data_IF_406642969249
#
_entry.id   IF_406642969249
#
_cell.length_a   1.000
_cell.length_b   1.000
_cell.length_c   1.000
_cell.angle_alpha   90.00
_cell.angle_beta   90.00
_cell.angle_gamma   90.00
#
_symmetry.space_group_name_H-M   'P 1'
#
loop_
_entity.id
_entity.type
_entity.pdbx_description
1 polymer ?
#
# COMPACT_ATOMS: atom_id res chain seq x y z
N UNK A 1 -60.23 14.96 -19.64
CA UNK A 1 -59.18 14.78 -19.01
C UNK A 1 -58.25 15.44 -20.23
N UNK A 2 -57.33 16.76 -19.97
CA UNK A 2 -56.70 17.40 -20.36
C UNK A 2 -55.54 16.76 -20.61
N UNK A 3 -55.16 16.99 -22.00
CA UNK A 3 -54.08 16.02 -22.88
C UNK A 3 -52.05 16.26 -21.92
N UNK A 4 -52.68 18.02 -21.46
CA UNK A 4 -51.24 18.41 -20.57
C UNK A 4 -51.30 17.41 -19.19
N UNK A 5 -52.50 17.08 -18.62
CA UNK A 5 -52.33 16.08 -17.44
C UNK A 5 -52.29 14.54 -17.85
N UNK A 6 -52.13 14.46 -19.18
CA UNK A 6 -51.65 12.76 -19.09
C UNK A 6 -50.50 12.62 -19.36
N UNK A 7 -49.76 13.87 -20.22
CA UNK A 7 -48.39 14.30 -20.11
C UNK A 7 -47.34 14.12 -19.09
N UNK A 8 -47.82 14.73 -17.78
CA UNK A 8 -48.04 14.82 -16.33
C UNK A 8 -47.55 13.55 -15.81
N UNK A 9 -48.97 12.96 -16.18
CA UNK A 9 -48.85 11.87 -15.21
C UNK A 9 -47.48 10.58 -16.00
N UNK A 10 -47.66 10.71 -16.92
CA UNK A 10 -46.61 10.00 -17.95
C UNK A 10 -45.32 10.32 -17.34
N UNK A 11 -45.04 11.23 -17.45
CA UNK A 11 -43.59 11.91 -16.87
C UNK A 11 -43.00 11.66 -15.33
N UNK A 12 -44.21 11.43 -14.35
CA UNK A 12 -44.48 11.32 -13.23
C UNK A 12 -43.54 9.60 -13.25
N UNK A 13 -44.61 9.21 -13.84
CA UNK A 13 -44.27 7.32 -13.97
C UNK A 13 -42.90 7.13 -14.50
N UNK A 14 -42.23 7.56 -15.49
CA UNK A 14 -40.96 7.38 -16.36
C UNK A 14 -40.35 7.60 -15.19
N UNK A 15 -40.12 9.54 -14.74
CA UNK A 15 -39.05 9.29 -13.90
C UNK A 15 -39.49 8.10 -12.27
N UNK A 16 -40.37 8.15 -11.69
CA UNK A 16 -40.47 6.94 -10.71
C UNK A 16 -39.98 5.42 -11.46
N UNK A 17 -40.02 5.05 -12.08
CA UNK A 17 -39.00 4.53 -12.51
C UNK A 17 -37.70 4.06 -13.08
N UNK A 18 -37.48 5.33 -13.55
CA UNK A 18 -36.16 5.41 -13.51
C UNK A 18 -35.15 5.81 -12.28
N UNK A 19 -35.82 6.39 -11.00
CA UNK A 19 -35.55 5.93 -9.91
C UNK A 19 -35.24 5.16 -9.14
N UNK A 20 -36.31 4.10 -9.56
CA UNK A 20 -36.39 2.80 -8.67
C UNK A 20 -34.74 2.00 -9.29
N UNK A 21 -35.03 2.08 -10.93
CA UNK A 21 -33.87 1.31 -11.04
C UNK A 21 -32.31 2.01 -10.99
N UNK A 22 -32.79 2.94 -10.47
CA UNK A 22 -31.24 3.70 -9.97
C UNK A 22 -31.03 2.79 -8.93
N UNK A 23 -31.77 3.73 -7.83
CA UNK A 23 -31.20 2.87 -6.82
C UNK A 23 -31.08 1.02 -6.50
N UNK A 24 -31.86 0.59 -7.48
CA UNK A 24 -31.25 -1.00 -7.41
C UNK A 24 -30.16 -1.17 -7.49
N UNK A 25 -29.86 -0.39 -9.02
CA UNK A 25 -28.29 -0.69 -9.03
C UNK A 25 -27.28 -0.26 -7.98
N UNK A 26 -27.77 0.96 -7.67
CA UNK A 26 -27.13 1.28 -6.35
C UNK A 26 -26.55 0.36 -5.22
N UNK A 27 -27.64 -0.28 -5.16
CA UNK A 27 -27.57 -1.51 -3.91
C UNK A 27 -26.92 -2.50 -4.26
N UNK A 28 -27.47 -2.88 -5.24
CA UNK A 28 -26.89 -4.61 -5.90
C UNK A 28 -25.41 -4.26 -6.19
N UNK A 29 -24.94 -3.37 -6.72
CA UNK A 29 -22.88 -2.89 -7.02
C UNK A 29 -22.69 -2.98 -5.23
N UNK A 30 -23.35 -2.04 -4.62
CA UNK A 30 -22.93 -2.21 -3.16
C UNK A 30 -22.74 -3.62 -2.59
N UNK A 31 -23.45 -4.13 -2.79
CA UNK A 31 -24.03 -5.29 -2.23
C UNK A 31 -22.75 -7.17 -3.13
N UNK A 32 -22.57 -6.76 -4.12
CA UNK A 32 -21.72 -7.45 -4.99
C UNK A 32 -20.53 -7.27 -4.67
N UNK A 33 -19.80 -5.39 -4.79
CA UNK A 33 -18.37 -4.76 -4.87
C UNK A 33 -18.16 -5.71 -2.78
N UNK A 34 -19.11 -5.15 -2.11
CA UNK A 34 -19.15 -6.18 -0.87
C UNK A 34 -18.54 -7.61 -1.07
N UNK A 35 -19.28 -8.35 -1.47
CA UNK A 35 -19.39 -9.31 -1.57
C UNK A 35 -17.69 -10.21 -2.30
N UNK A 36 -17.57 -9.57 -3.19
CA UNK A 36 -16.35 -9.80 -4.11
C UNK A 36 -14.68 -9.52 -3.10
N UNK A 37 -15.05 -8.22 -2.51
CA UNK A 37 -13.64 -7.44 -1.44
C UNK A 37 -13.69 -8.37 -0.34
N UNK A 38 -14.95 -9.09 0.40
CA UNK A 38 -15.20 -10.16 1.59
C UNK A 38 -14.17 -11.22 0.90
N UNK A 39 -14.59 -11.43 -0.58
CA UNK A 39 -13.88 -12.98 -0.69
C UNK A 39 -12.39 -12.71 -1.44
N UNK A 40 -12.17 -12.10 -1.99
CA UNK A 40 -10.54 -11.36 -1.90
C UNK A 40 -9.75 -11.30 -0.67
N UNK A 41 -10.32 -10.23 -0.01
CA UNK A 41 -9.54 -10.60 1.40
C UNK A 41 -9.48 -11.89 2.11
N UNK A 42 -10.39 -12.67 1.83
CA UNK A 42 -10.53 -14.05 2.88
C UNK A 42 -9.74 -15.19 2.04
N UNK A 43 -9.38 -14.66 0.29
CA UNK A 43 -8.22 -15.67 -0.17
C UNK A 43 -6.99 -14.91 0.33
N UNK A 44 -6.66 -13.75 0.14
CA UNK A 44 -5.44 -12.89 0.67
C UNK A 44 -4.96 -13.18 2.06
N UNK A 45 -5.96 -13.62 2.99
CA UNK A 45 -5.98 -13.97 4.31
C UNK A 45 -5.72 -15.41 4.55
N UNK A 46 -5.93 -16.30 3.29
CA UNK A 46 -5.91 -17.75 3.63
C UNK A 46 -4.72 -17.98 3.22
N UNK A 47 -4.12 -17.42 1.87
CA UNK A 47 -2.79 -17.06 1.35
C UNK A 47 -1.58 -16.68 2.19
N UNK A 48 -1.66 -15.62 3.55
CA UNK A 48 -1.21 -15.46 3.85
C UNK A 48 -1.13 -16.22 5.23
N UNK A 49 -2.14 -16.86 5.79
CA UNK A 49 -1.81 -17.78 6.78
C UNK A 49 -1.26 -18.97 6.19
N UNK A 50 -0.92 -18.96 4.94
CA UNK A 50 -0.13 -20.56 4.27
C UNK A 50 1.58 -20.17 4.53
N UNK A 51 1.58 -18.83 4.09
CA UNK A 51 3.34 -17.99 4.15
C UNK A 51 3.96 -17.93 5.66
N UNK A 52 2.99 -17.21 6.61
CA UNK A 52 2.83 -17.27 7.78
C UNK A 52 2.58 -17.41 9.26
N UNK A 53 2.93 -17.81 10.18
CA UNK A 53 1.96 -17.76 11.21
C UNK A 53 1.69 -16.63 12.42
N UNK A 54 2.48 -15.72 11.99
CA UNK A 54 2.36 -14.84 12.81
C UNK A 54 2.12 -13.70 12.82
N UNK A 55 0.60 -13.43 12.02
CA UNK A 55 -0.02 -12.39 11.40
C UNK A 55 -0.39 -11.80 12.45
N UNK A 56 -0.46 -10.58 12.71
CA UNK A 56 -0.68 -9.45 13.39
C UNK A 56 -0.23 -9.70 14.43
N UNK A 57 1.25 -9.96 15.19
CA UNK A 57 1.85 -10.31 15.54
C UNK A 57 3.60 -9.47 15.70
N UNK A 58 3.20 -7.92 15.78
CA UNK A 58 4.51 -7.04 15.82
C UNK A 58 5.47 -6.98 16.99
N UNK A 59 6.72 -6.89 16.77
CA UNK A 59 7.24 -6.44 17.84
C UNK A 59 6.87 -5.09 18.70
N UNK A 60 6.44 -5.37 19.59
CA UNK A 60 5.86 -4.07 20.13
C UNK A 60 6.30 -3.55 21.23
N UNK A 61 7.24 -4.51 21.84
CA UNK A 61 8.69 -4.10 22.99
C UNK A 61 9.15 -3.04 22.35
N UNK A 62 9.41 -2.93 20.76
CA UNK A 62 10.39 -1.82 20.26
C UNK A 62 9.54 -0.87 20.32
N UNK A 63 8.14 -0.55 20.42
CA UNK A 63 7.80 0.94 20.50
C UNK A 63 8.64 1.90 22.25
N UNK A 64 8.95 1.28 23.29
CA UNK A 64 9.75 1.82 23.64
C UNK A 64 10.86 2.62 23.60
N UNK A 65 11.15 1.81 22.46
CA UNK A 65 12.43 3.21 21.63
C UNK A 65 12.10 3.85 20.79
N UNK A 66 11.00 3.53 20.03
CA UNK A 66 9.92 3.76 18.62
C UNK A 66 8.69 4.67 18.96
N UNK A 67 8.72 5.86 19.53
CA UNK A 67 7.16 6.50 19.39
C UNK A 67 6.48 6.08 18.08
N UNK A 68 5.79 5.13 18.12
CA UNK A 68 5.04 4.48 16.82
C UNK A 68 3.51 5.21 16.79
N UNK A 69 3.29 5.87 15.79
CA UNK A 69 2.08 6.90 15.25
C UNK A 69 1.41 5.96 14.01
N UNK A 70 2.59 4.93 13.52
CA UNK A 70 1.73 4.66 12.40
C UNK A 70 0.87 3.43 12.62
N UNK A 71 -0.50 3.16 12.03
CA UNK A 71 -0.91 1.88 12.01
C UNK A 71 -0.45 0.78 12.12
N UNK A 72 -0.65 0.39 13.17
CA UNK A 72 -0.40 -1.49 12.79
C UNK A 72 -1.19 -2.13 11.36
N UNK A 73 -2.12 -2.35 11.17
CA UNK A 73 -2.46 -2.52 9.98
C UNK A 73 -1.67 -1.91 8.56
N UNK A 74 -0.95 -0.51 8.56
CA UNK A 74 -0.48 -0.48 7.65
C UNK A 74 1.20 -1.11 7.33
N UNK A 75 1.70 -1.44 8.71
CA UNK A 75 2.94 -2.08 8.67
C UNK A 75 2.84 -3.47 8.52
N UNK A 76 1.68 -4.11 8.48
CA UNK A 76 1.45 -5.52 8.16
C UNK A 76 0.76 -5.49 7.06
N UNK A 77 -0.18 -4.47 6.60
CA UNK A 77 -0.28 -4.69 5.05
C UNK A 77 0.83 -4.31 4.09
N UNK A 78 2.18 -3.69 4.21
CA UNK A 78 3.15 -3.93 4.15
C UNK A 78 3.92 -4.93 4.33
N UNK A 79 4.23 -5.85 5.24
CA UNK A 79 4.94 -7.12 5.64
C UNK A 79 3.97 -8.11 4.44
N UNK A 80 2.82 -8.17 4.79
CA UNK A 80 2.18 -9.29 3.83
C UNK A 80 2.01 -8.74 2.23
N UNK A 81 2.30 -7.90 1.74
CA UNK A 81 2.81 -7.22 0.17
C UNK A 81 4.11 -7.91 0.19
N UNK A 82 5.15 -8.03 0.90
CA UNK A 82 6.46 -9.05 0.65
C UNK A 82 6.74 -9.59 0.46
N UNK A 83 5.59 -10.83 1.45
CA UNK A 83 5.72 -12.60 1.54
C UNK A 83 4.72 -12.51 0.41
N UNK A 84 3.55 -12.49 -0.55
CA UNK A 84 3.05 -12.50 -0.94
C UNK A 84 3.53 -12.85 -2.56
N UNK A 85 4.13 -11.68 -2.57
CA UNK A 85 5.15 -11.09 -3.50
C UNK A 85 6.53 -11.84 -3.28
N UNK A 86 7.05 -12.64 -2.42
CA UNK A 86 8.31 -13.07 -2.19
C UNK A 86 9.80 -11.98 -2.20
N UNK A 87 8.91 -10.78 -2.10
CA UNK A 87 10.25 -9.79 -2.23
C UNK A 87 11.42 -9.83 -1.21
N UNK A 88 12.50 -10.52 -1.63
CA UNK A 88 14.04 -10.24 -0.96
C UNK A 88 14.50 -8.97 -0.63
N UNK A 89 15.13 -8.42 -1.32
CA UNK A 89 15.63 -6.82 -1.66
C UNK A 89 14.72 -6.73 -1.23
N UNK A 90 14.66 -5.04 -0.26
CA UNK A 90 13.94 -3.90 0.12
C UNK A 90 14.22 -2.99 0.54
N UNK A 91 13.98 -1.39 0.14
CA UNK A 91 14.30 -0.53 0.95
C UNK A 91 13.36 -0.08 1.59
N UNK A 92 13.30 0.20 2.55
CA UNK A 92 12.42 0.97 3.70
C UNK A 92 13.02 2.71 3.90
N UNK A 93 11.88 3.20 3.41
CA UNK A 93 11.70 5.08 4.14
C UNK A 93 11.12 5.13 4.62
N UNK A 94 11.18 5.43 6.28
CA UNK A 94 10.84 5.31 7.21
C UNK A 94 10.68 6.77 8.24
N UNK A 95 11.37 8.10 7.52
CA UNK A 95 11.51 9.33 7.90
C UNK A 95 10.61 9.31 9.38
N UNK A 96 11.26 9.19 10.79
CA UNK A 96 10.28 9.32 11.83
C UNK A 96 9.48 8.02 11.92
N UNK A 97 9.93 7.26 11.46
CA UNK A 97 9.02 5.80 11.51
C UNK A 97 9.35 4.66 11.89
N UNK A 98 10.28 4.62 12.99
CA UNK A 98 11.48 3.65 12.91
C UNK A 98 11.06 2.35 13.05
N UNK A 99 10.56 2.20 13.98
CA UNK A 99 9.12 1.26 14.67
C UNK A 99 8.95 0.40 13.49
N UNK A 100 8.05 1.06 12.26
CA UNK A 100 7.65 0.19 10.96
C UNK A 100 9.24 -0.41 10.28
N UNK A 101 10.11 0.74 10.14
CA UNK A 101 11.17 -0.15 9.64
C UNK A 101 11.78 -1.11 10.29
N UNK A 102 11.81 -1.17 11.64
CA UNK A 102 11.71 -2.67 12.12
C UNK A 102 11.07 -3.84 12.01
N UNK A 103 10.20 -3.47 11.78
CA UNK A 103 8.94 -4.48 11.73
C UNK A 103 8.91 -5.38 10.46
N UNK A 104 9.41 -4.24 9.53
CA UNK A 104 9.78 -4.90 7.96
C UNK A 104 10.97 -5.54 8.50
N UNK A 105 11.94 -5.10 8.69
CA UNK A 105 13.57 -5.90 9.16
C UNK A 105 13.43 -7.55 9.65
N UNK A 106 12.57 -7.25 10.67
CA UNK A 106 12.84 -8.01 11.27
C UNK A 106 11.57 -9.68 11.11
N UNK A 107 10.22 -9.02 10.24
CA UNK A 107 9.50 -9.82 10.07
C UNK A 107 9.07 -10.29 8.61
N UNK A 108 9.97 -10.30 8.06
CA UNK A 108 10.28 -10.25 6.53
C UNK A 108 11.96 -11.30 6.19
N UNK A 109 11.67 -11.98 4.94
CA UNK A 109 13.29 -12.56 4.76
C UNK A 109 14.10 -11.88 3.41
N UNK A 110 15.56 -11.88 3.58
CA UNK A 110 16.28 -11.27 2.93
C UNK A 110 16.80 -9.91 3.63
N UNK A 111 16.98 -9.06 2.36
CA UNK A 111 17.59 -7.96 3.23
C UNK A 111 17.07 -6.50 3.10
N UNK A 112 17.59 -5.86 4.09
CA UNK A 112 16.30 -4.26 4.51
C UNK A 112 17.22 -2.97 4.75
N UNK A 113 17.11 -2.44 3.16
CA UNK A 113 18.18 -1.39 2.81
C UNK A 113 17.37 -0.51 3.51
N UNK A 114 17.91 0.88 4.22
CA UNK A 114 18.01 1.79 4.34
C UNK A 114 18.47 3.11 3.79
N UNK A 115 17.47 4.02 3.51
CA UNK A 115 18.21 5.67 3.72
C UNK A 115 18.60 6.42 4.20
N UNK A 116 20.20 6.96 4.25
CA UNK A 116 19.99 7.86 5.81
C UNK A 116 19.47 9.03 5.83
N UNK A 117 18.87 9.94 4.64
CA UNK A 117 17.87 11.21 4.81
C UNK A 117 16.57 10.79 5.46
N UNK A 118 15.97 9.08 5.72
CA UNK A 118 15.01 8.79 5.60
C UNK A 118 14.72 7.74 6.86
N UNK A 119 15.53 7.67 7.76
CA UNK A 119 15.68 7.11 9.12
C UNK A 119 16.41 7.41 9.51
N UNK A 120 16.46 7.91 11.10
CA UNK A 120 17.34 7.94 12.05
C UNK A 120 18.15 6.99 12.89
N UNK A 121 19.69 6.80 12.48
CA UNK A 121 20.07 5.91 12.68
C UNK A 121 20.61 5.64 14.03
N UNK A 122 20.89 6.74 14.74
CA UNK A 122 20.92 6.36 16.36
C UNK A 122 20.16 5.90 17.35
N UNK A 123 18.39 6.41 16.32
CA UNK A 123 17.65 5.60 17.40
C UNK A 123 17.51 3.81 16.97
N UNK A 124 17.73 3.95 15.71
CA UNK A 124 17.84 2.21 15.27
C UNK A 124 19.13 1.57 15.87
N UNK A 125 19.99 1.96 15.76
CA UNK A 125 21.32 1.45 16.54
C UNK A 125 20.98 1.46 18.18
N UNK A 126 20.33 2.06 18.99
CA UNK A 126 20.06 1.64 19.91
C UNK A 126 19.33 0.49 20.19
N UNK A 127 18.05 0.44 19.28
CA UNK A 127 17.44 -0.87 19.37
C UNK A 127 17.89 -2.13 19.16
N UNK A 128 18.75 -2.12 17.83
CA UNK A 128 19.67 -3.31 17.63
C UNK A 128 21.04 -4.04 18.91
N UNK A 129 21.28 -2.55 19.10
CA UNK A 129 22.40 -2.93 20.74
C UNK A 129 21.22 -3.71 22.08
N UNK A 130 20.12 -3.14 22.02
CA UNK A 130 19.38 -3.68 22.72
C UNK A 130 18.30 -5.50 22.73
N UNK A 131 18.60 -5.68 21.52
CA UNK A 131 17.35 -6.66 21.03
C UNK A 131 17.86 -7.06 19.93
N UNK A 132 19.26 -7.73 20.13
CA UNK A 132 20.31 -7.74 19.08
C UNK A 132 19.50 -8.94 18.42
N UNK A 133 19.26 -10.18 19.36
CA UNK A 133 18.57 -11.34 18.89
C UNK A 133 17.13 -11.00 17.56
N UNK A 134 16.51 -9.96 18.09
CA UNK A 134 15.38 -10.03 16.62
C UNK A 134 15.78 -9.24 15.48
N UNK A 135 17.23 -8.93 15.51
CA UNK A 135 17.40 -8.39 14.04
C UNK A 135 18.32 -9.41 13.39
N UNK A 136 18.09 -9.96 12.47
CA UNK A 136 19.13 -11.44 11.97
C UNK A 136 20.25 -10.97 10.83
N UNK A 137 21.21 -10.02 11.20
CA UNK A 137 21.97 -9.49 10.49
C UNK A 137 21.38 -8.07 9.25
N UNK A 138 20.56 -8.59 8.58
CA UNK A 138 19.79 -8.16 7.16
C UNK A 138 19.37 -6.65 7.12
N UNK A 139 20.03 -5.81 7.86
CA UNK A 139 19.94 -4.58 7.88
C UNK A 139 21.27 -3.87 6.93
N UNK A 140 21.12 -3.00 5.99
CA UNK A 140 22.14 -2.46 5.54
C UNK A 140 22.10 -0.96 4.21
N UNK A 141 22.71 -0.61 4.65
CA UNK A 141 22.69 0.84 4.17
C UNK A 141 22.22 0.42 2.74
N UNK A 142 21.58 1.37 1.89
CA UNK A 142 21.21 1.29 0.07
C UNK A 142 22.10 1.98 -0.34
N UNK A 143 22.75 1.19 -1.15
CA UNK A 143 24.02 2.00 -2.27
C UNK A 143 23.80 1.82 -3.73
N UNK A 144 22.33 2.11 -4.21
CA UNK A 144 22.13 1.92 -5.52
C UNK A 144 22.43 0.50 -6.36
N UNK A 145 22.07 -0.22 -5.29
CA UNK A 145 21.57 -2.01 -5.72
C UNK A 145 20.18 -1.91 -6.25
N UNK A 146 19.94 -3.05 -7.26
CA UNK A 146 18.34 -3.30 -7.52
C UNK A 146 17.70 -3.44 -6.33
N UNK A 147 16.20 -3.66 -6.19
CA UNK A 147 15.56 -3.60 -5.17
C UNK A 147 14.01 -4.34 -5.93
N UNK A 148 13.32 -5.39 -4.93
CA UNK A 148 11.84 -5.78 -5.37
C UNK A 148 11.07 -5.12 -4.88
N UNK A 149 11.44 -4.71 -3.87
CA UNK A 149 10.24 -3.08 -2.92
C UNK A 149 10.86 -2.52 -2.61
N UNK A 150 9.96 -1.23 -2.71
CA UNK A 150 10.33 0.07 -2.09
C UNK A 150 9.30 0.18 -1.19
N UNK A 151 9.40 0.17 0.08
CA UNK A 151 8.38 1.06 1.10
C UNK A 151 8.74 1.78 1.76
N UNK A 152 7.37 3.05 1.03
CA UNK A 152 7.36 4.21 2.15
C UNK A 152 6.57 4.84 2.70
N UNK A 153 7.17 4.79 3.83
CA UNK A 153 5.77 4.86 5.03
C UNK A 153 5.68 6.58 5.56
N UNK A 154 6.89 7.15 4.99
CA UNK A 154 7.15 8.69 5.06
C UNK A 154 8.19 8.82 4.65
N UNK A 155 8.56 10.13 3.57
CA UNK A 155 10.25 10.30 3.30
C UNK A 155 10.08 11.78 3.24
N UNK A 156 11.75 12.38 3.07
CA UNK A 156 12.13 13.57 3.40
C UNK A 156 11.82 13.88 1.32
N UNK A 157 11.47 13.15 0.77
CA UNK A 157 11.44 13.09 -0.96
C UNK A 157 10.28 13.03 -0.78
N UNK A 158 9.61 13.82 -1.46
CA UNK A 158 8.08 13.95 -2.87
C UNK A 158 7.94 12.87 -4.08
N UNK A 159 6.72 12.25 -4.26
CA UNK A 159 6.35 11.23 -4.94
C UNK A 159 7.15 11.06 -6.02
N UNK A 160 7.30 12.63 -6.62
CA UNK A 160 8.33 12.53 -7.85
C UNK A 160 10.10 12.36 -7.86
N UNK A 161 10.36 12.78 -6.63
CA UNK A 161 11.78 12.29 -6.34
C UNK A 161 12.07 10.94 -6.15
N UNK A 162 11.27 10.62 -5.27
CA UNK A 162 11.04 8.70 -4.79
C UNK A 162 11.09 7.73 -6.39
N UNK A 163 10.20 7.67 -7.22
CA UNK A 163 9.85 7.64 -8.44
C UNK A 163 11.53 7.59 -9.42
N UNK A 164 11.53 8.79 -9.79
CA UNK A 164 12.89 8.97 -10.71
C UNK A 164 14.07 8.51 -9.48
N UNK A 165 14.13 8.64 -8.70
CA UNK A 165 15.16 8.11 -7.61
C UNK A 165 15.58 6.67 -7.91
N UNK A 166 13.76 5.86 -7.42
CA UNK A 166 14.44 4.37 -7.60
C UNK A 166 13.38 3.29 -8.34
N UNK A 167 12.59 4.10 -9.31
CA UNK A 167 12.29 3.13 -10.07
C UNK A 167 12.59 2.35 -11.41
N UNK A 168 13.33 2.97 -11.46
CA UNK A 168 14.40 2.17 -12.69
C UNK A 168 15.61 1.25 -11.84
N UNK A 169 15.29 1.14 -10.27
CA UNK A 169 16.23 0.35 -9.89
C UNK A 169 15.62 -0.83 -9.40
N UNK A 170 14.10 -0.73 -9.41
CA UNK A 170 13.09 -1.75 -9.38
C UNK A 170 14.12 -2.91 -10.51
N UNK A 171 13.78 -4.16 -9.75
CA UNK A 171 13.93 -5.61 -10.00
C UNK A 171 12.40 -5.94 -11.07
N UNK A 172 12.39 -6.86 -12.00
CA UNK A 172 11.25 -7.22 -13.11
C UNK A 172 10.45 -7.67 -12.26
N UNK A 173 9.40 -7.32 -12.11
CA UNK A 173 7.97 -7.41 -10.99
C UNK A 173 8.13 -7.01 -9.70
N UNK A 174 9.40 -5.86 -9.72
CA UNK A 174 9.68 -5.08 -8.71
C UNK A 174 8.04 -3.98 -8.06
N UNK A 175 8.38 -3.58 -7.34
CA UNK A 175 7.49 -2.65 -7.02
C UNK A 175 7.23 -1.79 -5.94
N UNK A 176 7.15 -0.21 -5.51
CA UNK A 176 7.18 1.17 -4.87
C UNK A 176 5.71 1.61 -4.56
N UNK A 177 5.41 0.71 -3.10
CA UNK A 177 4.63 0.80 -2.02
C UNK A 177 4.51 2.32 -1.45
N UNK A 178 4.08 3.12 -1.45
CA UNK A 178 3.86 4.61 -1.06
C UNK A 178 2.63 5.05 0.23
N UNK A 179 2.85 4.99 1.36
CA UNK A 179 1.84 6.11 1.82
C UNK A 179 1.82 7.29 1.59
N UNK A 180 0.04 7.52 1.67
CA UNK A 180 -0.32 8.64 1.25
C UNK A 180 -0.58 9.27 2.33
N UNK A 181 -0.46 9.22 3.45
CA UNK A 181 -1.31 10.23 4.84
C UNK A 181 -0.80 11.96 4.75
N UNK A 182 0.79 12.25 4.05
CA UNK A 182 1.02 12.95 4.35
C UNK A 182 0.85 13.98 3.01
N UNK A 183 0.58 13.25 1.84
CA UNK A 183 0.60 13.62 0.28
C UNK A 183 -1.07 14.88 0.12
N UNK A 184 -0.51 15.67 -0.27
CA UNK A 184 -1.68 16.52 -1.05
C UNK A 184 -2.32 15.87 -2.05
N UNK A 185 -3.51 16.33 -1.84
CA UNK A 185 -4.70 15.87 -3.04
C UNK A 185 -4.03 15.84 -4.73
N UNK A 186 -3.64 17.57 -4.72
CA UNK A 186 -2.85 18.34 -5.51
C UNK A 186 -1.75 17.68 -6.26
N UNK A 187 -0.97 17.09 -5.44
CA UNK A 187 0.69 16.20 -5.99
C UNK A 187 0.24 15.02 -6.01
N UNK A 188 -0.40 14.34 -5.55
CA UNK A 188 -1.56 12.74 -5.95
C UNK A 188 -1.86 12.73 -7.48
N UNK A 189 -2.48 14.02 -7.91
CA UNK A 189 -3.37 13.63 -9.31
C UNK A 189 -2.54 14.14 -10.23
N UNK A 190 -1.46 15.37 -9.92
CA UNK A 190 -0.43 15.49 -10.55
C UNK A 190 0.78 14.53 -11.17
N UNK A 191 1.00 13.48 -10.15
CA UNK A 191 1.86 12.76 -9.76
C UNK A 191 1.32 11.23 -10.77
N UNK A 192 -0.30 11.14 -10.27
CA UNK A 192 -1.13 10.20 -10.99
C UNK A 192 -0.94 10.56 -12.67
N UNK A 193 -1.57 11.56 -12.89
CA UNK A 193 -1.24 12.03 -14.75
C UNK A 193 0.06 11.73 -14.94
N UNK A 194 0.80 12.22 -14.43
CA UNK A 194 2.41 11.65 -15.13
C UNK A 194 2.51 10.58 -15.48
N UNK A 195 2.38 9.21 -14.44
CA UNK A 195 2.41 7.68 -14.25
C UNK A 195 1.73 7.69 -15.76
N UNK A 196 0.34 7.93 -15.60
CA UNK A 196 -0.80 7.60 -16.55
C UNK A 196 0.10 8.19 -18.53
N UNK A 197 1.08 9.46 -18.64
CA UNK A 197 1.32 9.92 -19.18
C UNK A 197 2.54 8.77 -19.93
N UNK A 198 2.96 8.28 -18.95
CA UNK A 198 4.36 7.44 -19.21
C UNK A 198 4.01 5.97 -19.12
N UNK A 199 2.57 5.90 -19.21
CA UNK A 199 2.29 4.21 -19.35
C UNK A 199 2.62 3.30 -18.07
N UNK A 200 2.74 3.75 -16.91
CA UNK A 200 3.78 3.52 -15.60
C UNK A 200 2.20 2.43 -14.93
N UNK A 201 2.32 1.26 -14.65
CA UNK A 201 0.99 0.67 -14.19
C UNK A 201 1.19 1.26 -12.61
N UNK A 202 0.19 1.74 -12.29
CA UNK A 202 -0.05 1.96 -10.80
C UNK A 202 -1.68 1.99 -10.19
N UNK A 203 -1.67 1.64 -9.14
CA UNK A 203 -3.03 1.38 -8.24
C UNK A 203 -3.04 2.52 -6.63
N UNK A 204 -4.35 2.83 -6.63
CA UNK A 204 -4.20 3.71 -5.69
C UNK A 204 -5.40 2.12 -4.95
N UNK A 205 -4.95 1.94 -3.74
CA UNK A 205 -5.85 1.11 -2.38
C UNK A 205 -5.14 1.22 -0.98
N UNK A 206 -5.92 0.47 -0.25
CA UNK A 206 -6.26 1.04 1.18
C UNK A 206 -5.69 -0.19 2.08
N UNK A 207 -4.70 -0.17 3.07
CA UNK A 207 -4.40 -1.06 4.25
C UNK A 207 -5.72 -0.68 5.42
N UNK A 208 -5.07 0.24 5.91
CA UNK A 208 -6.00 1.04 6.85
C UNK A 208 -6.16 3.41 6.45
N UNK A 209 -5.22 2.99 5.30
CA UNK A 209 -4.68 4.18 4.90
C UNK A 209 -4.79 4.39 3.92
N UNK A 210 -4.38 4.89 2.66
CA UNK A 210 -4.13 4.86 1.53
C UNK A 210 -2.76 4.83 0.95
N UNK A 211 -2.64 4.11 -0.26
CA UNK A 211 -1.20 3.75 -0.54
C UNK A 211 -1.42 3.96 -2.24
N UNK A 212 -0.14 4.46 -2.58
CA UNK A 212 0.18 4.40 -4.04
C UNK A 212 1.04 3.18 -4.53
N UNK A 213 0.32 1.96 -5.16
CA UNK A 213 1.24 0.87 -5.51
C UNK A 213 1.75 1.30 -7.09
N UNK A 214 2.75 1.07 -7.32
CA UNK A 214 3.82 1.86 -8.74
C UNK A 214 4.18 -0.21 -8.92
N UNK A 215 4.27 -0.32 -10.07
CA UNK A 215 4.94 -1.53 -10.53
C UNK A 215 5.40 -1.49 -11.42
N UNK A 216 6.88 -2.22 -11.34
CA UNK A 216 7.94 -2.15 -12.72
C UNK A 216 7.34 -3.38 -13.27
N UNK A 217 6.42 -3.64 -14.30
CA UNK A 217 5.89 -4.80 -14.96
C UNK A 217 5.05 -4.63 -16.28
N UNK A 218 5.84 -5.56 -17.95
CA UNK A 218 5.10 -5.90 -18.37
C UNK A 218 4.16 -7.34 -17.51
N UNK A 219 3.11 -6.47 -17.05
CA UNK A 219 2.07 -7.17 -15.92
C UNK A 219 1.11 -8.04 -16.99
N UNK A 220 1.53 -9.31 -17.74
CA UNK A 220 0.36 -9.64 -18.58
C UNK A 220 0.51 -10.92 -17.45
N UNK A 221 -0.65 -11.12 -16.92
CA UNK A 221 -1.43 -12.32 -16.12
C UNK A 221 -0.69 -12.15 -14.47
N UNK A 222 -1.18 -11.39 -14.16
CA UNK A 222 -1.69 -12.33 -12.66
C UNK A 222 -2.91 -11.68 -12.36
N UNK A 223 -4.28 -12.83 -12.79
CA UNK A 223 -5.39 -12.77 -12.25
C UNK A 223 -6.17 -13.66 -13.42
N UNK A 224 -6.46 -14.99 -13.84
CA UNK A 224 -7.43 -15.27 -14.22
C UNK A 224 -7.84 -16.40 -12.60
#
# INVERSE_FOLDING_TARGET
MNWRTILIISAVIAIAVGFSVYIGILIWTKKYTKKYVQKLQRESFEQIKSLRNDIGILPFELENYFKNNINPYDIEGMINTVFINKYYDKLILANNHEFAFSCLAIKTQGKTYYDVQNLDLPKLNQAVLKHPDLYQDNINLYNEQNLDFIGVFDSTYNLETIFNKFYHKLNESGMICIRLQNISRKELNNFSLFLKNKKINFEISYFSTRFLFITNKNHENIVK
#
